data_IF_971253307312
#
_entry.id   IF_971253307312
#
_cell.length_a   1.000
_cell.length_b   1.000
_cell.length_c   1.000
_cell.angle_alpha   90.00
_cell.angle_beta   90.00
_cell.angle_gamma   90.00
#
_symmetry.space_group_name_H-M   'P 1'
#
loop_
_entity.id
_entity.type
_entity.pdbx_description
1 polymer ?
#
# COMPACT_ATOMS: atom_id res chain seq x y z
N UNK A 1 11.65 13.35 20.02
CA UNK A 1 10.27 13.63 20.44
C UNK A 1 9.73 12.11 20.11
N UNK A 2 9.13 11.58 20.56
CA UNK A 2 8.02 10.24 20.27
C UNK A 2 6.89 11.27 20.11
N UNK A 3 5.97 10.25 19.20
CA UNK A 3 5.16 10.86 18.72
C UNK A 3 3.46 10.02 19.13
N UNK A 4 2.88 10.72 19.57
CA UNK A 4 1.46 9.95 20.62
C UNK A 4 1.35 9.18 19.76
N UNK A 5 0.24 8.00 20.14
CA UNK A 5 -0.48 7.12 19.38
C UNK A 5 -1.50 7.56 18.99
N UNK A 6 -2.27 8.41 19.18
CA UNK A 6 -2.94 9.05 18.84
C UNK A 6 -3.22 9.92 17.67
N UNK A 7 -1.88 10.45 17.12
CA UNK A 7 -1.33 10.98 15.95
C UNK A 7 -0.23 10.28 15.31
N UNK A 8 0.22 9.23 15.36
CA UNK A 8 0.66 8.00 14.70
C UNK A 8 -0.12 7.51 13.15
N UNK A 9 0.57 7.64 12.36
CA UNK A 9 0.03 6.88 10.47
C UNK A 9 0.12 5.38 10.86
N UNK A 10 -0.95 4.60 10.79
CA UNK A 10 -0.91 3.36 10.53
C UNK A 10 -0.72 2.91 9.08
N UNK A 11 -0.21 1.92 9.00
CA UNK A 11 -0.17 1.53 7.80
C UNK A 11 -0.46 0.03 8.14
N UNK A 12 -1.10 -0.98 6.81
CA UNK A 12 -1.33 -2.46 7.04
C UNK A 12 -0.84 -2.99 5.32
N UNK A 13 0.20 -3.69 5.83
CA UNK A 13 0.72 -4.48 4.55
C UNK A 13 0.07 -5.78 4.33
N UNK A 14 -0.22 -5.81 3.28
CA UNK A 14 -0.68 -7.37 2.95
C UNK A 14 0.44 -8.05 1.90
N UNK A 15 0.76 -8.81 1.78
CA UNK A 15 1.45 -9.67 0.94
C UNK A 15 0.36 -10.26 -0.11
N UNK A 16 0.87 -10.39 -1.57
CA UNK A 16 -0.17 -10.96 -2.46
C UNK A 16 0.70 -11.56 -3.82
N UNK A 17 -0.04 -12.30 -4.21
CA UNK A 17 1.05 -12.74 -5.66
C UNK A 17 0.40 -12.19 -6.82
N UNK A 18 -1.21 -11.61 -6.54
CA UNK A 18 -1.63 -10.85 -7.79
C UNK A 18 -1.59 -9.40 -7.64
N UNK A 19 -0.53 -9.07 -7.46
CA UNK A 19 -0.95 -7.06 -7.12
C UNK A 19 -1.68 -6.22 -7.89
N UNK A 20 -1.64 -6.93 -9.37
CA UNK A 20 -2.46 -5.98 -10.38
C UNK A 20 -4.01 -5.74 -9.68
N UNK A 21 -4.44 -6.82 -9.37
CA UNK A 21 -6.41 -7.52 -8.84
C UNK A 21 -6.53 -6.59 -7.85
N UNK A 22 -5.80 -6.71 -6.66
CA UNK A 22 -5.32 -5.83 -5.69
C UNK A 22 -5.38 -4.63 -5.93
N UNK A 23 -4.61 -3.94 -6.29
CA UNK A 23 -4.60 -2.60 -6.92
C UNK A 23 -6.27 -2.28 -7.69
N UNK A 24 -6.14 -2.81 -8.76
CA UNK A 24 -7.50 -2.25 -9.57
C UNK A 24 -9.10 -2.42 -8.66
N UNK A 25 -9.21 -3.82 -7.10
CA UNK A 25 -10.02 -3.49 -6.24
C UNK A 25 -9.91 -2.58 -5.22
N UNK A 26 -8.61 -1.68 -5.18
CA UNK A 26 -8.55 -0.61 -4.11
C UNK A 26 -9.02 0.71 -5.11
N UNK A 27 -8.02 0.66 -5.99
CA UNK A 27 -8.36 2.13 -6.86
C UNK A 27 -9.75 2.15 -7.07
N UNK A 28 -9.90 1.07 -8.23
CA UNK A 28 -10.95 1.25 -9.60
C UNK A 28 -12.28 0.44 -8.72
N UNK A 29 -12.48 -0.27 -8.26
CA UNK A 29 -13.68 -0.69 -6.78
C UNK A 29 -14.00 -0.29 -5.90
N UNK A 30 -12.93 0.59 -5.33
CA UNK A 30 -13.47 1.39 -3.77
C UNK A 30 -13.15 2.72 -4.33
N UNK A 31 -12.32 3.28 -5.33
CA UNK A 31 -12.00 4.71 -5.33
C UNK A 31 -11.20 5.57 -4.55
N UNK A 32 -9.80 4.39 -3.89
CA UNK A 32 -8.60 5.07 -3.40
C UNK A 32 -7.56 5.49 -4.18
N UNK A 33 -7.09 6.47 -3.61
CA UNK A 33 -6.02 6.79 -4.64
C UNK A 33 -4.76 5.96 -4.19
N UNK A 34 -3.68 6.08 -5.26
CA UNK A 34 -2.48 5.62 -5.34
C UNK A 34 -1.54 6.91 -4.67
N UNK A 35 -1.48 6.28 -3.65
CA UNK A 35 -0.07 7.46 -2.93
C UNK A 35 1.22 7.13 -3.26
N UNK A 36 1.47 5.58 -3.75
CA UNK A 36 2.75 5.60 -3.95
C UNK A 36 3.13 4.61 -4.85
N UNK A 37 4.09 3.99 -5.44
CA UNK A 37 4.66 2.61 -6.00
C UNK A 37 6.06 2.47 -6.03
N UNK A 38 6.47 1.04 -5.38
CA UNK A 38 7.91 0.69 -5.36
C UNK A 38 8.22 -0.49 -6.07
N UNK A 39 9.86 -0.40 -6.85
CA UNK A 39 9.46 -1.57 -7.40
C UNK A 39 11.32 -2.10 -6.87
N UNK A 40 11.26 -3.11 -6.31
CA UNK A 40 12.58 -3.70 -5.48
C UNK A 40 13.73 -4.40 -6.48
N UNK A 41 14.91 -4.45 -5.98
CA UNK A 41 15.84 -5.13 -7.03
C UNK A 41 15.53 -6.60 -7.15
N UNK A 42 14.85 -7.00 -6.60
CA UNK A 42 14.53 -8.04 -6.69
C UNK A 42 13.06 -8.75 -6.88
N UNK A 43 12.79 -7.66 -7.96
CA UNK A 43 11.56 -7.80 -8.21
C UNK A 43 10.01 -8.18 -7.84
N UNK A 44 10.35 -7.97 -6.53
CA UNK A 44 8.83 -7.61 -5.59
C UNK A 44 8.40 -6.06 -6.00
N UNK A 45 7.50 -6.06 -5.97
CA UNK A 45 6.32 -4.54 -5.99
C UNK A 45 5.56 -3.69 -4.39
N UNK A 46 5.19 -2.77 -4.95
CA UNK A 46 4.98 -2.41 -3.40
C UNK A 46 4.02 -1.40 -4.31
N UNK A 47 2.74 -1.27 -3.55
CA UNK A 47 1.98 0.21 -4.13
C UNK A 47 1.41 0.34 -2.30
N UNK A 48 1.25 1.78 -2.30
CA UNK A 48 0.70 2.32 -0.98
C UNK A 48 -0.43 3.44 -1.78
#
# INVERSE_FOLDING_TARGET
MSTPLSTAHLRVARPTDNLGAVVSFYRDGLGFDVLASFEGPDGYRVVF
#
